data_IF_166285845135
#
_entry.id   IF_166285845135
#
_cell.length_a   1.000
_cell.length_b   1.000
_cell.length_c   1.000
_cell.angle_alpha   90.00
_cell.angle_beta   90.00
_cell.angle_gamma   90.00
#
_symmetry.space_group_name_H-M   'P 1'
#
loop_
_entity.id
_entity.type
_entity.pdbx_description
1 polymer ?
#
# COMPACT_ATOMS: atom_id res chain seq x y z
N UNK A 1 -17.51 -0.94 25.72
CA UNK A 1 -15.80 -0.86 25.29
C UNK A 1 -15.81 0.17 23.79
N UNK A 2 -15.67 1.40 23.83
CA UNK A 2 -15.99 2.20 22.84
C UNK A 2 -14.80 2.04 21.81
N UNK A 3 -15.62 1.52 20.50
CA UNK A 3 -14.95 1.50 19.27
C UNK A 3 -14.50 3.06 18.25
N UNK A 4 -13.56 3.82 18.99
CA UNK A 4 -13.61 4.97 18.91
C UNK A 4 -12.31 5.62 18.17
N UNK A 5 -11.36 4.38 18.04
CA UNK A 5 -10.34 4.26 17.09
C UNK A 5 -10.28 4.41 15.39
N UNK A 6 -11.24 4.31 14.94
CA UNK A 6 -11.38 4.48 13.46
C UNK A 6 -11.91 5.44 12.86
N UNK A 7 -11.56 6.67 13.16
CA UNK A 7 -11.81 7.81 12.37
C UNK A 7 -10.54 8.88 12.94
N UNK A 8 -10.07 9.32 11.89
CA UNK A 8 -8.92 10.15 11.98
C UNK A 8 -9.50 11.31 12.69
N UNK A 9 -8.75 12.31 13.96
CA UNK A 9 -9.46 13.51 14.04
C UNK A 9 -9.11 14.28 13.01
N UNK A 10 -10.68 15.12 13.51
CA UNK A 10 -11.13 15.85 12.00
C UNK A 10 -10.48 17.34 12.72
N UNK A 11 -9.79 18.47 12.14
CA UNK A 11 -9.69 19.52 12.40
C UNK A 11 -10.38 20.37 11.38
N UNK A 12 -11.19 21.56 12.24
CA UNK A 12 -11.87 22.54 11.80
C UNK A 12 -11.29 23.85 10.50
N UNK A 13 -11.50 24.15 9.51
CA UNK A 13 -10.62 25.61 9.11
C UNK A 13 -10.48 26.50 10.08
N UNK A 14 -12.07 26.82 11.31
CA UNK A 14 -11.99 28.11 12.05
C UNK A 14 -11.07 27.48 12.55
N UNK A 15 -11.06 26.51 13.71
CA UNK A 15 -9.74 25.92 14.89
C UNK A 15 -8.73 26.25 14.16
N UNK A 16 -8.00 25.60 12.91
CA UNK A 16 -6.45 25.69 12.10
C UNK A 16 -6.94 27.33 12.32
N UNK A 17 -7.45 28.40 11.70
CA UNK A 17 -7.32 29.56 11.45
C UNK A 17 -6.91 30.36 12.64
N UNK A 18 -7.82 29.99 13.80
CA UNK A 18 -7.31 30.14 15.24
C UNK A 18 -5.97 29.78 15.55
N UNK A 19 -5.37 28.92 15.71
CA UNK A 19 -4.36 28.28 15.70
C UNK A 19 -2.97 29.40 15.50
N UNK A 20 -2.91 29.45 14.20
CA UNK A 20 -2.28 30.15 12.89
C UNK A 20 -2.60 31.79 13.06
N UNK A 21 -3.44 32.40 13.66
CA UNK A 21 -3.60 34.09 13.25
C UNK A 21 -4.40 33.96 12.08
N UNK A 22 -4.64 33.20 11.09
CA UNK A 22 -4.64 33.56 10.28
C UNK A 22 -6.54 33.70 10.14
N UNK A 23 -6.96 34.09 8.45
CA UNK A 23 -8.28 33.92 7.85
C UNK A 23 -8.47 32.18 7.80
N UNK A 24 -10.19 32.58 7.93
CA UNK A 24 -10.03 31.06 7.24
C UNK A 24 -10.16 30.15 5.97
N UNK A 25 -10.25 31.49 5.02
CA UNK A 25 -10.02 31.52 3.51
C UNK A 25 -8.37 31.45 3.52
N UNK A 26 -7.88 32.03 3.88
CA UNK A 26 -5.95 30.96 4.10
C UNK A 26 -6.16 29.95 4.37
N UNK A 27 -6.34 29.08 5.31
CA UNK A 27 -6.54 28.10 5.62
C UNK A 27 -6.82 27.15 4.61
N UNK A 28 -7.86 26.93 4.06
CA UNK A 28 -8.72 26.12 2.79
C UNK A 28 -7.79 26.68 1.60
N UNK A 29 -7.69 27.96 1.52
CA UNK A 29 -5.85 28.00 0.17
C UNK A 29 -4.79 26.73 0.20
N UNK A 30 -4.16 26.91 1.86
CA UNK A 30 -3.32 25.91 1.97
C UNK A 30 -3.55 25.01 2.29
N UNK A 31 -4.75 24.22 2.46
CA UNK A 31 -4.81 23.04 2.47
C UNK A 31 -5.54 22.66 0.53
N UNK A 32 -5.81 23.77 0.06
CA UNK A 32 -5.60 22.71 -1.23
C UNK A 32 -5.20 23.04 -1.84
N UNK A 33 -3.37 23.56 -1.49
CA UNK A 33 -1.86 23.51 -2.11
C UNK A 33 -1.43 22.11 -1.60
N UNK A 34 -1.51 21.79 -0.07
CA UNK A 34 -1.23 20.74 0.18
C UNK A 34 -1.71 19.58 -0.74
N UNK A 35 -2.85 19.29 -0.83
CA UNK A 35 -3.70 18.42 -1.56
C UNK A 35 -2.96 18.32 -2.87
N UNK A 36 -2.76 19.61 -3.39
CA UNK A 36 -2.43 19.69 -4.66
C UNK A 36 -0.61 18.74 -5.07
N UNK A 37 -0.05 18.96 -3.61
CA UNK A 37 0.99 18.59 -3.33
C UNK A 37 1.45 16.91 -3.29
N UNK A 38 0.24 16.40 -3.02
CA UNK A 38 0.04 14.94 -2.75
C UNK A 38 -0.28 14.31 -1.21
N UNK A 39 -0.21 15.69 -0.70
CA UNK A 39 -0.87 15.73 0.54
C UNK A 39 -2.09 14.60 1.10
N UNK A 40 -2.39 13.83 1.87
CA UNK A 40 -3.32 12.61 1.86
C UNK A 40 -4.19 13.61 2.91
N UNK A 41 -4.83 14.63 2.26
CA UNK A 41 -5.53 15.77 3.02
C UNK A 41 -7.45 14.48 2.88
N UNK A 42 -8.39 14.46 3.68
CA UNK A 42 -9.56 14.47 3.20
C UNK A 42 -10.65 15.70 4.08
N UNK A 43 -11.15 16.35 2.68
CA UNK A 43 -12.37 16.79 3.60
C UNK A 43 -13.65 16.28 3.97
N UNK A 44 -14.24 16.73 4.82
CA UNK A 44 -15.19 15.64 5.58
C UNK A 44 -16.33 16.88 6.20
N UNK A 45 -17.57 16.88 6.13
CA UNK A 45 -18.37 17.33 6.95
C UNK A 45 -18.07 18.31 8.39
N UNK A 46 -16.92 17.21 9.00
CA UNK A 46 -16.67 17.83 10.08
C UNK A 46 -15.58 18.34 9.76
N UNK A 47 -15.10 18.85 9.25
CA UNK A 47 -13.67 19.70 8.66
C UNK A 47 -12.56 18.81 7.88
N UNK A 48 -11.82 19.10 7.85
CA UNK A 48 -10.03 17.87 7.81
C UNK A 48 -9.18 16.93 8.49
N UNK A 49 -9.31 16.20 7.61
CA UNK A 49 -8.37 14.48 8.58
C UNK A 49 -7.30 14.34 7.38
N UNK A 50 -6.22 14.38 8.03
CA UNK A 50 -4.86 13.93 7.58
C UNK A 50 -5.16 12.34 7.42
N UNK A 51 -5.41 11.93 6.50
CA UNK A 51 -5.53 9.91 5.80
C UNK A 51 -3.75 9.72 6.47
N UNK A 52 -3.89 9.00 6.93
CA UNK A 52 -2.92 8.34 7.69
C UNK A 52 -3.31 7.14 7.22
N UNK A 53 -2.32 6.80 5.84
CA UNK A 53 -2.80 5.29 5.37
C UNK A 53 -2.69 4.56 6.36
N UNK A 54 -3.16 3.77 6.93
CA UNK A 54 -3.19 2.98 8.33
C UNK A 54 -2.44 2.09 7.98
N UNK A 55 -1.28 1.78 7.03
CA UNK A 55 -0.18 0.96 7.11
C UNK A 55 1.15 1.85 7.24
N UNK A 56 1.42 3.34 7.07
CA UNK A 56 2.62 3.98 7.69
C UNK A 56 2.52 4.21 9.01
N UNK A 57 1.29 3.64 9.54
CA UNK A 57 1.72 3.45 11.26
C UNK A 57 2.36 2.52 12.05
N UNK A 58 2.18 1.28 10.78
CA UNK A 58 2.78 -0.17 11.28
C UNK A 58 3.94 -0.42 10.75
N UNK A 59 4.57 0.29 9.80
CA UNK A 59 5.91 -0.07 9.23
C UNK A 59 6.42 0.81 9.21
N UNK A 60 7.94 0.90 9.60
CA UNK A 60 8.72 2.07 9.35
C UNK A 60 9.27 2.35 8.46
N UNK A 61 8.86 1.83 6.88
CA UNK A 61 8.89 1.74 5.75
C UNK A 61 7.97 1.23 5.20
N UNK A 62 7.68 1.91 3.56
CA UNK A 62 6.89 1.29 2.78
C UNK A 62 7.34 1.18 1.50
N UNK A 63 7.42 0.70 0.56
CA UNK A 63 7.93 0.64 -0.89
C UNK A 63 6.93 0.00 -1.84
N UNK A 64 7.13 0.14 -3.06
CA UNK A 64 6.32 -0.24 -4.36
C UNK A 64 7.70 -0.91 -5.39
N UNK A 65 6.81 -2.12 -5.20
CA UNK A 65 7.78 -3.41 -6.48
C UNK A 65 6.88 -3.48 -7.50
N UNK A 66 7.51 -3.11 -8.94
CA UNK A 66 6.93 -3.88 -9.93
C UNK A 66 7.66 -4.48 -10.58
N UNK A 67 6.83 -6.04 -10.51
CA UNK A 67 6.94 -7.02 -10.81
C UNK A 67 6.32 -7.66 -12.24
N UNK A 68 7.74 -8.52 -12.69
CA UNK A 68 7.01 -9.05 -14.23
C UNK A 68 7.31 -10.72 -14.28
N UNK A 69 6.56 -11.43 -14.04
CA UNK A 69 6.79 -12.88 -14.21
C UNK A 69 5.78 -13.59 -14.18
N UNK A 70 6.07 -15.13 -14.62
CA UNK A 70 5.05 -16.00 -15.11
C UNK A 70 4.84 -16.44 -13.31
N UNK A 71 3.43 -17.33 -13.52
CA UNK A 71 2.43 -17.51 -12.33
C UNK A 71 4.02 -18.75 -11.64
N UNK A 72 4.61 -19.56 -12.06
CA UNK A 72 5.53 -20.38 -11.78
C UNK A 72 6.65 -19.71 -10.77
N UNK A 73 6.76 -18.55 -10.96
CA UNK A 73 7.56 -17.49 -9.92
C UNK A 73 7.18 -16.66 -8.65
N UNK A 74 5.74 -17.24 -8.83
CA UNK A 74 4.78 -16.35 -7.48
C UNK A 74 4.94 -16.89 -6.20
N UNK A 75 5.34 -18.42 -6.06
CA UNK A 75 5.88 -18.69 -4.80
C UNK A 75 7.36 -17.79 -4.45
N UNK A 76 7.96 -18.48 -5.11
CA UNK A 76 9.39 -17.75 -5.02
C UNK A 76 9.36 -16.07 -4.72
N UNK A 77 8.63 -15.28 -5.52
CA UNK A 77 8.61 -13.83 -5.51
C UNK A 77 7.78 -13.52 -3.54
N UNK A 78 7.00 -14.18 -3.27
CA UNK A 78 6.06 -14.17 -2.08
C UNK A 78 7.22 -14.47 -1.08
N UNK A 79 7.73 -15.95 -1.13
CA UNK A 79 8.74 -16.58 -0.02
C UNK A 79 9.62 -15.30 0.07
N UNK A 80 10.25 -15.21 -0.91
CA UNK A 80 11.79 -14.01 -0.55
C UNK A 80 11.34 -12.78 -0.22
N UNK A 81 10.37 -12.19 0.01
CA UNK A 81 9.51 -11.02 0.07
C UNK A 81 9.11 -11.37 1.87
N UNK A 82 8.53 -11.99 2.29
CA UNK A 82 8.49 -12.56 3.84
C UNK A 82 9.79 -13.30 4.56
N UNK A 83 10.87 -13.83 3.52
CA UNK A 83 12.36 -14.17 4.66
C UNK A 83 12.92 -13.11 4.28
N UNK A 84 12.91 -12.30 4.06
CA UNK A 84 13.61 -10.74 4.24
C UNK A 84 12.93 -9.54 5.33
N UNK A 85 11.76 -10.60 5.92
CA UNK A 85 11.18 -9.61 7.14
C UNK A 85 9.86 -8.52 6.74
N UNK A 86 10.00 -8.55 4.90
CA UNK A 86 8.70 -7.57 4.24
C UNK A 86 7.53 -8.11 4.53
N UNK A 87 6.18 -7.40 4.47
CA UNK A 87 5.08 -7.84 4.42
C UNK A 87 4.65 -7.45 3.23
N UNK A 88 3.60 -8.55 2.61
CA UNK A 88 2.97 -7.88 1.42
C UNK A 88 1.91 -7.45 1.62
N UNK A 89 1.62 -6.16 1.22
CA UNK A 89 0.58 -5.66 1.68
C UNK A 89 -1.09 -5.61 0.69
N UNK A 90 -0.68 -5.69 -0.23
CA UNK A 90 -1.31 -5.88 -1.89
C UNK A 90 -1.36 -6.23 -2.78
N UNK A 91 -1.78 -6.74 -4.06
CA UNK A 91 -1.39 -6.60 -5.06
C UNK A 91 -2.36 -5.89 -6.21
N UNK A 92 -1.76 -5.10 -7.05
CA UNK A 92 -2.32 -4.31 -7.81
C UNK A 92 -1.92 -4.77 -9.29
N UNK A 93 -2.75 -4.47 -9.99
CA UNK A 93 -2.99 -4.46 -11.90
C UNK A 93 -3.38 -3.79 -12.44
N UNK A 94 -2.89 -3.19 -13.94
CA UNK A 94 -3.50 -2.24 -14.44
C UNK A 94 -3.83 -3.31 -15.70
N UNK A 95 -5.59 -3.45 -15.54
CA UNK A 95 -6.11 -3.89 -16.57
C UNK A 95 -6.85 -2.87 -18.17
N UNK A 96 -6.30 -3.34 -18.70
CA UNK A 96 -6.93 -2.17 -20.37
C UNK A 96 -8.45 -2.19 -20.33
N UNK A 97 -9.37 -2.85 -19.87
CA UNK A 97 -10.92 -2.90 -19.78
C UNK A 97 -11.33 -2.26 -18.65
N UNK A 98 -10.93 -2.76 -17.31
CA UNK A 98 -11.27 -2.19 -16.20
C UNK A 98 -10.34 -1.42 -15.58
N UNK A 99 -9.17 -0.54 -15.71
CA UNK A 99 -8.25 -0.17 -14.79
C UNK A 99 -7.46 -0.51 -13.70
N UNK A 100 -7.38 0.11 -12.88
CA UNK A 100 -6.74 -0.54 -11.98
C UNK A 100 -7.42 -1.38 -10.95
N UNK A 101 -6.98 -2.52 -10.54
CA UNK A 101 -7.89 -3.52 -9.71
C UNK A 101 -6.77 -4.02 -8.77
N UNK A 102 -7.15 -3.63 -7.57
CA UNK A 102 -6.17 -4.32 -6.12
C UNK A 102 -6.60 -5.02 -5.88
N UNK A 103 -6.00 -5.90 -4.78
CA UNK A 103 -6.24 -6.70 -3.83
C UNK A 103 -5.69 -6.93 -2.23
N UNK A 104 -6.07 -6.14 -1.68
CA UNK A 104 -5.36 -6.70 -0.35
C UNK A 104 -4.78 -8.16 0.12
N UNK A 105 -4.29 -8.20 0.47
CA UNK A 105 -3.10 -9.56 0.90
C UNK A 105 -2.79 -10.10 2.11
N UNK A 106 -2.10 -8.45 3.18
CA UNK A 106 -1.69 -8.87 4.10
C UNK A 106 -0.45 -10.09 4.62
N UNK A 107 0.21 -10.63 3.51
CA UNK A 107 1.19 -11.78 4.05
C UNK A 107 2.58 -11.07 4.48
N UNK A 108 2.28 -11.57 5.95
CA UNK A 108 3.68 -11.08 6.79
C UNK A 108 4.36 -12.52 6.73
N UNK A 109 4.05 -13.66 6.78
CA UNK A 109 4.74 -14.80 7.03
C UNK A 109 4.44 -15.57 6.47
N UNK A 110 5.78 -17.08 6.16
CA UNK A 110 5.97 -18.10 5.28
C UNK A 110 4.40 -19.16 5.44
N UNK A 111 3.63 -19.00 6.64
CA UNK A 111 2.92 -19.37 6.99
C UNK A 111 1.56 -18.85 5.98
N UNK A 112 1.36 -17.34 5.97
CA UNK A 112 0.44 -16.89 4.88
C UNK A 112 0.64 -17.16 3.53
N UNK A 113 1.48 -17.13 3.20
CA UNK A 113 2.37 -17.21 1.80
C UNK A 113 1.44 -18.68 1.58
N UNK A 114 1.97 -19.82 2.07
CA UNK A 114 1.59 -21.18 2.16
C UNK A 114 0.01 -21.05 1.80
N UNK A 115 -0.76 -20.45 3.01
CA UNK A 115 -2.26 -20.86 3.08
C UNK A 115 -2.94 -20.01 1.65
N UNK A 116 -2.20 -18.70 1.24
CA UNK A 116 -2.33 -18.20 0.36
C UNK A 116 -2.10 -19.03 -1.17
N UNK A 117 -0.99 -19.68 -1.57
CA UNK A 117 -1.18 -20.19 -2.22
C UNK A 117 -2.00 -21.57 -2.28
N UNK A 118 -2.06 -22.26 -1.25
CA UNK A 118 -2.74 -23.19 -1.26
C UNK A 118 -4.55 -23.24 -2.06
N UNK A 119 -4.67 -21.63 -1.66
CA UNK A 119 -6.55 -21.25 -1.75
C UNK A 119 -6.29 -20.37 -3.10
N UNK A 120 -5.11 -20.13 -3.77
CA UNK A 120 -4.93 -20.41 -5.19
C UNK A 120 -4.93 -21.55 -6.28
N UNK A 121 -4.41 -22.29 -5.64
CA UNK A 121 -4.60 -23.82 -5.80
C UNK A 121 -5.97 -24.67 -6.26
N UNK A 122 -6.12 -24.44 -5.04
CA UNK A 122 -7.45 -25.33 -4.56
C UNK A 122 -8.68 -24.57 -5.47
N UNK A 123 -9.24 -23.42 -5.31
CA UNK A 123 -10.41 -22.90 -6.13
C UNK A 123 -10.33 -23.05 -7.50
N UNK A 124 -9.54 -23.28 -8.04
CA UNK A 124 -9.54 -22.93 -10.10
C UNK A 124 -9.56 -21.54 -10.28
N UNK A 125 -9.25 -20.36 -9.08
CA UNK A 125 -9.19 -19.09 -9.21
C UNK A 125 -7.78 -18.46 -9.87
N UNK A 126 -7.59 -17.80 -10.66
CA UNK A 126 -6.18 -17.03 -11.26
C UNK A 126 -5.60 -16.17 -10.48
N UNK A 127 -4.33 -16.46 -10.06
CA UNK A 127 -4.05 -15.20 -9.60
C UNK A 127 -4.16 -13.64 -10.54
N UNK A 128 -4.05 -12.99 -9.80
CA UNK A 128 -4.49 -11.26 -10.89
C UNK A 128 -3.21 -11.49 -11.58
N UNK A 129 -2.35 -11.49 -11.20
CA UNK A 129 -1.12 -11.59 -12.02
C UNK A 129 -1.24 -12.25 -13.39
N UNK A 130 -1.47 -13.16 -13.89
CA UNK A 130 -2.15 -14.02 -14.86
C UNK A 130 -3.07 -12.97 -15.68
N UNK A 131 -4.00 -11.98 -15.23
CA UNK A 131 -4.75 -11.02 -16.12
C UNK A 131 -3.99 -10.14 -17.37
N UNK A 132 -2.67 -9.99 -16.35
CA UNK A 132 -2.02 -8.67 -17.04
C UNK A 132 -0.90 -9.22 -17.75
N UNK A 133 -0.57 -10.73 -18.36
CA UNK A 133 0.59 -11.37 -18.62
C UNK A 133 1.66 -11.68 -17.32
N UNK A 134 1.59 -11.45 -16.53
CA UNK A 134 2.60 -11.49 -15.29
C UNK A 134 2.49 -10.19 -15.00
N UNK A 135 2.25 -9.06 -15.38
CA UNK A 135 3.01 -7.73 -15.19
C UNK A 135 1.79 -7.37 -13.76
N UNK A 136 2.52 -7.38 -12.64
CA UNK A 136 1.61 -6.58 -11.05
C UNK A 136 2.68 -5.39 -10.02
N UNK A 137 1.97 -5.18 -9.27
CA UNK A 137 2.69 -4.12 -8.42
C UNK A 137 2.36 -4.89 -6.97
N UNK A 138 3.28 -4.59 -6.43
CA UNK A 138 3.08 -4.78 -4.94
C UNK A 138 3.54 -3.82 -3.73
N UNK A 139 2.73 -3.52 -3.17
CA UNK A 139 3.16 -2.33 -1.67
C UNK A 139 3.44 -3.88 -0.79
N UNK A 140 4.65 -3.20 -0.19
CA UNK A 140 5.85 -4.08 0.49
C UNK A 140 5.76 -3.18 2.22
N UNK A 141 5.49 -3.68 3.20
CA UNK A 141 5.79 -2.86 4.85
C UNK A 141 6.90 -3.73 5.10
N UNK A 142 7.67 -2.83 5.32
CA UNK A 142 9.13 -3.63 6.07
C UNK A 142 9.45 -2.54 7.17
N UNK A 143 10.60 -2.81 7.95
CA UNK A 143 10.58 -2.24 9.25
C UNK A 143 11.57 -1.49 8.91
N UNK A 144 12.56 -0.68 8.20
CA UNK A 144 13.22 0.24 7.28
C UNK A 144 13.33 -0.03 5.74
N UNK A 145 13.86 1.09 5.18
CA UNK A 145 14.50 1.13 4.27
C UNK A 145 15.25 -0.03 3.61
N UNK A 146 16.28 -0.04 4.43
CA UNK A 146 17.46 -0.90 4.21
C UNK A 146 16.93 -2.51 3.97
N UNK A 147 16.08 -3.11 4.58
CA UNK A 147 15.19 -4.31 4.42
C UNK A 147 14.47 -3.90 3.20
N UNK A 148 13.81 -2.96 2.63
CA UNK A 148 12.84 -2.75 1.41
C UNK A 148 14.28 -3.16 0.63
N UNK A 149 15.25 -2.69 0.20
CA UNK A 149 16.17 -2.72 -0.72
C UNK A 149 17.23 -3.93 -0.93
N UNK A 150 17.09 -4.64 0.10
CA UNK A 150 17.72 -6.07 0.48
C UNK A 150 16.73 -6.93 -0.20
N UNK A 151 15.22 -6.83 0.05
CA UNK A 151 14.38 -7.68 -0.51
C UNK A 151 14.64 -7.10 -2.00
N UNK A 152 14.22 -5.68 -2.32
CA UNK A 152 14.33 -5.33 -4.02
C UNK A 152 15.53 -5.97 -5.03
N UNK A 153 16.84 -6.46 -4.49
CA UNK A 153 18.27 -6.81 -4.86
C UNK A 153 17.93 -8.42 -4.68
N UNK A 154 17.37 -9.01 -4.07
CA UNK A 154 17.16 -10.35 -4.26
C UNK A 154 16.10 -10.78 -5.19
N UNK A 155 15.10 -10.06 -5.11
CA UNK A 155 14.43 -10.03 -6.37
C UNK A 155 14.81 -10.03 -7.58
N UNK A 156 15.36 -8.84 -7.93
CA UNK A 156 15.80 -8.83 -9.25
C UNK A 156 17.12 -9.52 -8.89
N UNK A 157 17.73 -10.10 -8.78
CA UNK A 157 19.02 -11.18 -8.73
C UNK A 157 18.01 -12.84 -9.45
N UNK A 158 16.74 -12.65 -8.89
CA UNK A 158 15.63 -13.48 -9.58
C UNK A 158 15.03 -12.96 -10.99
N UNK A 159 15.39 -12.20 -11.20
CA UNK A 159 14.51 -11.34 -12.60
C UNK A 159 12.80 -11.88 -11.91
N UNK A 160 12.60 -11.02 -11.41
CA UNK A 160 11.09 -11.27 -10.71
C UNK A 160 10.64 -9.84 -11.02
N UNK A 161 11.48 -8.90 -10.57
CA UNK A 161 11.21 -7.39 -11.13
C UNK A 161 11.56 -7.10 -12.08
N UNK A 162 10.77 -5.94 -12.89
CA UNK A 162 11.03 -5.19 -13.95
C UNK A 162 12.38 -4.30 -13.48
N UNK A 163 13.30 -3.77 -14.58
CA UNK A 163 13.78 -2.93 -14.42
C UNK A 163 14.06 -1.51 -14.58
#
# INVERSE_FOLDING_TARGET
MCSSDLYPETVTATYLAKQFNVSRQIIVGDISVLKAAGKDIMSTARGYAVVKRPFESFYGYVGVLNCNHNESLLAEELYTIVEFGGTVIDVIIMHDLYGEISCKLDLSSKYDVKRFLISSSCGGSKPLCSLTDGQHIHTIGCKNESTFQAIRKALSEKNIISK
#
